data_IF_580381367712
#
_entry.id   IF_580381367712
#
_cell.length_a   1.000
_cell.length_b   1.000
_cell.length_c   1.000
_cell.angle_alpha   90.00
_cell.angle_beta   90.00
_cell.angle_gamma   90.00
#
_symmetry.space_group_name_H-M   'P 1'
#
loop_
_entity.id
_entity.type
_entity.pdbx_description
1 polymer ?
#
# COMPACT_ATOMS: atom_id res chain seq x y z
N UNK A 1 7.00 -27.73 -21.87
CA UNK A 1 6.64 -26.63 -20.79
C UNK A 1 8.35 -25.90 -20.70
N UNK A 2 8.34 -24.28 -20.70
CA UNK A 2 9.28 -23.87 -21.18
C UNK A 2 10.40 -23.22 -20.31
N UNK A 3 10.20 -23.70 -18.79
CA UNK A 3 10.60 -23.53 -17.58
C UNK A 3 11.44 -22.00 -17.08
N UNK A 4 10.35 -21.04 -17.85
CA UNK A 4 10.40 -20.11 -16.79
C UNK A 4 9.47 -19.83 -15.84
N UNK A 5 9.71 -18.61 -14.51
CA UNK A 5 8.95 -18.61 -13.74
C UNK A 5 7.25 -18.21 -14.19
N UNK A 6 6.48 -19.54 -13.65
CA UNK A 6 5.10 -18.92 -13.43
C UNK A 6 4.66 -17.51 -13.14
N UNK A 7 5.49 -16.93 -11.99
CA UNK A 7 4.74 -15.70 -11.97
C UNK A 7 5.50 -14.25 -12.73
N UNK A 8 4.30 -13.55 -13.58
CA UNK A 8 4.56 -12.54 -14.51
C UNK A 8 3.68 -11.49 -14.03
N UNK A 9 5.13 -10.27 -14.04
CA UNK A 9 4.40 -8.87 -13.39
C UNK A 9 3.42 -8.10 -15.36
N UNK A 10 2.23 -7.92 -15.20
CA UNK A 10 2.22 -7.15 -16.46
C UNK A 10 1.98 -5.86 -16.72
N UNK A 11 2.84 -5.17 -16.89
CA UNK A 11 2.90 -3.71 -17.39
C UNK A 11 1.66 -3.14 -17.53
N UNK A 12 1.27 -3.47 -18.58
CA UNK A 12 -0.45 -3.01 -19.37
C UNK A 12 -1.30 -3.27 -18.42
N UNK A 13 -0.91 -3.71 -17.65
CA UNK A 13 -2.64 -3.89 -16.67
C UNK A 13 -2.78 -3.05 -15.47
N UNK A 14 -3.45 -2.48 -15.49
CA UNK A 14 -4.35 -1.46 -14.91
C UNK A 14 -4.78 -2.31 -12.99
N UNK A 15 -3.79 -2.04 -12.26
CA UNK A 15 -4.62 -1.70 -11.13
C UNK A 15 -5.60 -1.94 -10.48
N UNK A 16 -6.11 -2.34 -9.48
CA UNK A 16 -7.82 -2.01 -9.17
C UNK A 16 -7.53 -2.54 -7.49
N UNK A 17 -8.51 -1.86 -7.01
CA UNK A 17 -9.18 -2.13 -5.58
C UNK A 17 -10.27 -2.82 -5.71
N UNK A 18 -10.82 -3.83 -4.85
CA UNK A 18 -12.11 -4.33 -4.80
C UNK A 18 -12.60 -4.15 -3.33
N UNK A 19 -13.49 -3.06 -3.73
CA UNK A 19 -14.22 -2.84 -2.07
C UNK A 19 -15.81 -3.66 -2.23
N UNK A 20 -15.62 -4.67 -1.52
CA UNK A 20 -17.23 -5.95 -1.28
C UNK A 20 -17.54 -5.40 0.14
N UNK A 21 -18.56 -5.45 0.26
CA UNK A 21 -19.42 -5.81 1.66
C UNK A 21 -19.23 -6.88 2.54
N UNK A 22 -18.59 -6.54 4.10
CA UNK A 22 -18.57 -7.65 4.80
C UNK A 22 -18.94 -8.64 5.22
N UNK A 23 -20.75 -8.43 4.78
CA UNK A 23 -21.72 -9.46 5.16
C UNK A 23 -22.16 -9.99 3.59
N UNK A 24 -21.37 -9.42 2.26
CA UNK A 24 -21.80 -9.70 0.63
C UNK A 24 -21.91 -11.46 1.34
N UNK A 25 -23.19 -11.88 0.71
CA UNK A 25 -23.22 -13.41 -0.06
C UNK A 25 -22.34 -13.82 -1.22
N UNK A 26 -22.43 -12.76 -2.18
CA UNK A 26 -21.82 -13.26 -3.77
C UNK A 26 -20.78 -12.38 -3.93
N UNK A 27 -19.89 -12.18 -4.65
CA UNK A 27 -19.23 -10.90 -5.40
C UNK A 27 -19.63 -10.14 -5.91
N UNK A 28 -20.99 -10.25 -6.90
CA UNK A 28 -21.64 -9.32 -7.54
C UNK A 28 -21.76 -7.90 -7.34
N UNK A 29 -21.60 -7.60 -6.10
CA UNK A 29 -21.76 -6.03 -5.61
C UNK A 29 -20.09 -5.50 -5.36
N UNK A 30 -19.44 -6.01 -5.85
CA UNK A 30 -17.91 -5.51 -5.91
C UNK A 30 -17.95 -4.23 -6.33
N UNK A 31 -16.91 -3.27 -5.66
CA UNK A 31 -17.17 -2.09 -6.60
C UNK A 31 -15.51 -2.09 -6.94
N UNK A 32 -15.11 -2.23 -8.31
CA UNK A 32 -13.58 -2.27 -8.90
C UNK A 32 -13.24 -0.57 -8.81
N UNK A 33 -12.01 0.23 -8.29
CA UNK A 33 -11.85 1.19 -8.40
C UNK A 33 -10.46 1.26 -8.95
N UNK A 34 -10.19 1.50 -9.91
CA UNK A 34 -8.68 1.74 -10.57
C UNK A 34 -8.18 2.28 -9.98
N UNK A 35 -6.86 1.76 -9.63
CA UNK A 35 -5.73 3.01 -9.11
C UNK A 35 -4.31 2.51 -9.95
N UNK A 36 -4.13 3.19 -10.76
CA UNK A 36 -3.08 3.55 -12.03
C UNK A 36 -1.37 3.21 -10.97
N UNK A 37 -0.79 3.06 -11.34
CA UNK A 37 1.03 3.18 -10.91
C UNK A 37 0.80 2.34 -9.36
N UNK A 38 0.12 1.34 -9.04
CA UNK A 38 0.19 0.76 -8.05
C UNK A 38 0.51 -0.38 -7.51
N UNK A 39 1.61 -0.58 -7.30
CA UNK A 39 1.76 -2.35 -6.74
C UNK A 39 2.23 -2.33 -5.16
N UNK A 40 1.60 -2.52 -4.47
CA UNK A 40 1.80 -3.07 -3.16
C UNK A 40 1.56 -4.13 -2.52
N UNK A 41 2.73 -4.56 -1.80
CA UNK A 41 2.79 -6.05 -1.52
C UNK A 41 2.06 -5.68 0.28
N UNK A 42 2.41 -5.50 0.69
CA UNK A 42 1.60 -5.13 2.24
C UNK A 42 0.20 -4.06 2.30
N UNK A 43 -0.50 -3.95 2.77
CA UNK A 43 -1.48 -3.03 3.25
C UNK A 43 -1.84 -3.17 4.91
N UNK A 44 -1.12 -2.11 5.42
CA UNK A 44 -1.29 -2.10 6.93
C UNK A 44 -2.42 -1.54 7.69
N UNK A 45 -3.34 -1.06 7.36
CA UNK A 45 -4.87 -0.62 7.21
C UNK A 45 -5.50 -0.27 6.64
N UNK A 46 -7.19 0.10 6.61
CA UNK A 46 -7.66 0.69 6.16
C UNK A 46 -9.13 0.94 6.86
N UNK A 47 -9.25 2.61 6.68
CA UNK A 47 -10.90 2.75 7.14
C UNK A 47 -11.40 3.26 6.23
N UNK A 48 -12.76 3.51 7.11
CA UNK A 48 -14.11 4.20 5.85
C UNK A 48 -13.69 5.82 6.71
N UNK A 49 -14.23 6.62 5.67
CA UNK A 49 -13.89 8.14 6.15
C UNK A 49 -15.52 8.65 5.29
N UNK A 50 -16.69 7.87 5.96
CA UNK A 50 -17.90 8.79 5.42
C UNK A 50 -18.53 9.80 5.25
N UNK A 51 -17.67 10.76 5.40
CA UNK A 51 -17.98 12.22 5.27
C UNK A 51 -17.04 12.51 3.72
N UNK A 52 -16.73 11.49 3.24
CA UNK A 52 -16.38 11.87 2.05
C UNK A 52 -16.62 10.77 0.64
N UNK A 53 -17.38 10.08 1.46
CA UNK A 53 -17.67 8.71 0.50
C UNK A 53 -16.52 7.93 0.63
N UNK A 54 -15.37 7.69 1.52
CA UNK A 54 -13.96 7.54 0.84
C UNK A 54 -13.34 6.49 2.05
N UNK A 55 -12.59 5.13 1.04
CA UNK A 55 -12.26 4.49 2.30
C UNK A 55 -10.81 4.14 1.79
N UNK A 56 -9.83 4.75 2.95
CA UNK A 56 -8.72 5.27 3.10
C UNK A 56 -7.82 4.19 3.23
N UNK A 57 -6.62 3.27 2.74
CA UNK A 57 -5.92 2.30 2.34
C UNK A 57 -4.17 2.97 2.66
N UNK A 58 -3.87 1.94 3.70
CA UNK A 58 -2.23 2.35 4.17
C UNK A 58 -1.75 1.23 3.33
N UNK A 59 -1.27 1.76 2.70
CA UNK A 59 -0.26 0.17 2.25
C UNK A 59 1.77 0.68 2.14
N UNK A 60 2.05 -0.11 1.60
CA UNK A 60 3.50 -0.02 1.44
C UNK A 60 3.78 -0.41 -0.27
N UNK A 61 3.84 0.75 -0.72
CA UNK A 61 3.71 0.35 -2.52
C UNK A 61 5.05 0.70 -2.61
N UNK A 62 5.42 -0.27 -3.88
CA UNK A 62 6.51 -0.72 -4.98
C UNK A 62 6.87 -0.35 -5.99
N UNK A 63 7.84 0.66 -6.23
CA UNK A 63 8.76 0.97 -7.34
C UNK A 63 9.88 0.34 -7.78
N UNK A 64 10.02 -0.11 -9.10
CA UNK A 64 9.34 -0.81 -9.63
C UNK A 64 8.57 -2.60 -9.57
N UNK A 65 7.46 -2.33 -9.43
CA UNK A 65 7.09 -3.74 -9.33
C UNK A 65 7.46 -5.44 -9.37
N UNK A 66 8.40 -5.05 -10.53
CA UNK A 66 8.93 -6.38 -10.84
C UNK A 66 10.20 -6.72 -10.71
N UNK A 67 10.56 -5.66 -9.28
CA UNK A 67 11.81 -6.02 -8.68
C UNK A 67 11.83 -7.18 -7.12
N UNK A 68 10.39 -7.36 -7.85
CA UNK A 68 10.05 -8.53 -6.31
C UNK A 68 10.28 -9.70 -6.52
N UNK A 69 10.09 -10.15 -8.04
CA UNK A 69 9.96 -11.24 -8.54
C UNK A 69 11.25 -11.46 -9.94
N UNK A 70 11.37 -10.52 -10.19
CA UNK A 70 12.74 -10.68 -10.96
C UNK A 70 13.90 -10.14 -10.87
N UNK A 71 14.97 -10.61 -11.10
CA UNK A 71 16.28 -10.09 -10.89
C UNK A 71 16.34 -9.17 -11.49
N UNK A 72 15.96 -7.79 -10.76
CA UNK A 72 16.38 -6.41 -11.76
C UNK A 72 17.56 -5.70 -10.97
N UNK A 73 18.34 -4.88 -11.68
CA UNK A 73 19.28 -4.34 -11.49
C UNK A 73 19.09 -3.07 -10.69
N UNK A 74 17.28 -2.61 -10.92
CA UNK A 74 16.73 -1.34 -10.43
C UNK A 74 16.70 -1.40 -8.67
N UNK A 75 16.95 -0.68 -8.39
CA UNK A 75 16.82 -0.31 -6.71
C UNK A 75 15.27 -0.41 -6.37
N UNK A 76 15.21 -1.25 -5.69
CA UNK A 76 13.25 -1.42 -5.52
C UNK A 76 13.06 -0.09 -4.15
N UNK A 77 11.72 1.00 -4.36
CA UNK A 77 11.93 1.59 -3.39
C UNK A 77 10.37 1.00 -2.80
N UNK A 78 9.81 0.76 -1.79
CA UNK A 78 8.82 0.24 -1.18
C UNK A 78 8.17 2.05 -0.29
N UNK A 79 7.57 2.37 -0.72
CA UNK A 79 6.80 3.81 -0.43
C UNK A 79 5.15 3.54 0.39
N UNK A 80 5.80 3.95 1.99
CA UNK A 80 4.43 4.12 2.70
C UNK A 80 4.00 4.80 1.69
N UNK A 81 2.22 4.90 1.76
CA UNK A 81 1.01 5.44 0.98
C UNK A 81 -0.01 5.24 1.24
N UNK A 82 -0.62 6.51 1.32
CA UNK A 82 -2.21 6.74 1.19
C UNK A 82 -2.99 6.44 0.16
N UNK A 83 -3.25 5.64 -0.01
CA UNK A 83 -5.22 5.39 -0.67
C UNK A 83 -5.94 5.71 -0.70
N UNK A 84 -6.61 6.43 -1.76
CA UNK A 84 -7.73 6.76 -1.40
C UNK A 84 -8.72 6.48 -2.37
N UNK A 85 -10.08 5.56 -1.85
CA UNK A 85 -11.25 5.43 -3.08
C UNK A 85 -12.40 5.68 -2.59
N UNK A 86 -13.04 6.32 -3.48
CA UNK A 86 -14.04 6.82 -3.35
C UNK A 86 -15.50 6.17 -4.28
N UNK A 87 -16.23 6.24 -3.07
CA UNK A 87 -17.19 4.69 -4.04
C UNK A 87 -18.21 5.53 -4.45
N UNK A 88 -18.90 7.13 -4.54
CA UNK A 88 -19.22 7.68 -5.24
C UNK A 88 -18.52 7.33 -6.53
N UNK A 89 -17.79 8.36 -6.53
CA UNK A 89 -16.89 8.73 -7.86
C UNK A 89 -16.66 7.42 -9.05
N UNK A 90 -16.10 6.47 -8.05
CA UNK A 90 -14.55 5.31 -8.14
C UNK A 90 -13.70 5.74 -8.78
N UNK A 91 -13.48 7.46 -8.64
CA UNK A 91 -12.07 7.59 -8.63
C UNK A 91 -10.79 7.06 -7.51
N UNK A 92 -9.81 6.73 -7.60
CA UNK A 92 -8.94 7.18 -6.39
C UNK A 92 -8.06 8.05 -6.65
N UNK A 93 -7.63 8.26 -5.38
CA UNK A 93 -6.09 9.08 -5.18
C UNK A 93 -5.43 8.17 -4.56
N UNK A 94 -3.55 8.38 -5.06
CA UNK A 94 -2.44 7.98 -4.02
C UNK A 94 -1.73 8.42 -3.81
N UNK A 95 -0.45 9.15 -2.73
CA UNK A 95 0.36 10.16 -2.03
C UNK A 95 0.67 9.36 -1.64
N UNK A 96 2.10 9.36 -1.63
CA UNK A 96 3.31 9.18 -0.36
C UNK A 96 2.88 9.53 1.41
N UNK A 97 3.08 9.07 2.61
CA UNK A 97 2.91 9.73 3.64
C UNK A 97 4.14 10.68 4.04
N UNK A 98 5.74 10.08 3.79
CA UNK A 98 6.10 11.33 4.22
C UNK A 98 6.34 12.17 2.76
N UNK A 99 6.02 13.33 2.75
CA UNK A 99 6.31 14.24 1.90
C UNK A 99 7.55 14.83 1.50
N UNK A 100 8.85 14.79 2.41
CA UNK A 100 9.94 14.84 2.05
C UNK A 100 10.61 13.62 1.37
N UNK A 101 11.82 13.76 0.53
CA UNK A 101 12.12 13.24 -0.42
C UNK A 101 13.57 11.84 0.40
N UNK A 102 13.69 13.09 1.55
CA UNK A 102 14.61 12.97 2.16
C UNK A 102 14.02 12.18 3.60
N UNK A 103 13.31 12.24 3.96
CA UNK A 103 12.72 11.50 4.63
C UNK A 103 12.18 9.67 4.21
N UNK A 104 12.09 10.10 3.08
CA UNK A 104 11.86 8.75 1.87
C UNK A 104 12.49 7.23 2.20
N UNK A 105 12.60 6.61 3.72
CA UNK A 105 13.18 5.44 3.73
C UNK A 105 12.29 4.03 3.16
N UNK A 106 12.31 2.83 2.70
CA UNK A 106 11.94 1.92 2.71
C UNK A 106 11.10 1.37 4.09
N UNK A 107 9.86 0.98 3.84
CA UNK A 107 9.22 0.82 5.17
C UNK A 107 8.01 -0.37 4.40
N UNK A 108 8.11 -1.78 4.82
CA UNK A 108 8.26 -3.09 5.01
C UNK A 108 7.39 -3.49 6.34
N UNK A 109 6.81 -4.62 6.29
CA UNK A 109 6.56 -5.81 7.49
C UNK A 109 6.52 -5.19 8.79
N UNK A 110 5.38 -4.10 8.30
CA UNK A 110 5.06 -3.92 10.03
C UNK A 110 3.36 -3.57 10.75
N UNK A 111 3.17 -3.31 11.32
CA UNK A 111 1.67 -3.33 12.69
C UNK A 111 0.99 -1.79 12.59
N UNK A 112 0.23 -1.60 12.61
CA UNK A 112 -0.84 -0.37 13.39
C UNK A 112 -1.52 -1.25 14.63
N UNK A 113 -1.86 -0.42 15.76
CA UNK A 113 -1.91 -1.05 16.82
C UNK A 113 -3.64 -1.47 16.68
N UNK A 114 -3.36 -2.78 16.73
CA UNK A 114 -4.68 -4.07 16.62
C UNK A 114 -6.16 -3.48 17.05
N UNK A 115 -6.17 -2.73 18.23
CA UNK A 115 -7.18 -2.37 18.48
C UNK A 115 -8.59 -1.37 17.42
N UNK A 116 -7.27 -0.77 16.58
CA UNK A 116 -7.70 0.06 15.67
C UNK A 116 -7.57 -0.46 14.28
N UNK A 117 -7.32 -1.88 14.06
CA UNK A 117 -8.02 -2.48 12.79
C UNK A 117 -9.05 -2.17 12.25
N UNK A 118 -9.11 -2.04 10.97
CA UNK A 118 -10.38 -1.65 10.06
C UNK A 118 -11.01 0.06 10.26
N UNK A 119 -10.03 1.07 11.18
CA UNK A 119 -10.95 1.82 12.16
C UNK A 119 -9.20 3.00 11.94
N UNK A 120 -9.76 4.60 11.49
CA UNK A 120 -8.69 5.47 11.82
C UNK A 120 -7.36 5.20 12.53
N UNK A 121 -6.49 5.53 11.91
CA UNK A 121 -5.21 5.38 12.96
C UNK A 121 -4.49 5.96 12.85
N UNK A 122 -3.57 6.92 13.92
CA UNK A 122 -2.86 7.69 13.57
C UNK A 122 -1.53 7.40 13.51
N UNK A 123 -1.05 6.55 14.21
CA UNK A 123 0.55 6.18 13.65
C UNK A 123 0.72 4.51 13.13
N UNK A 124 1.90 3.84 12.86
CA UNK A 124 2.28 2.85 12.35
C UNK A 124 3.42 2.40 12.70
N UNK A 125 4.30 1.09 12.66
CA UNK A 125 5.36 0.58 13.02
C UNK A 125 5.83 0.17 12.11
N UNK A 126 7.01 0.27 11.18
CA UNK A 126 7.20 -0.40 10.38
C UNK A 126 8.70 -0.99 9.64
N UNK A 127 8.93 -1.83 9.63
CA UNK A 127 10.71 -2.10 9.23
C UNK A 127 10.94 -1.38 8.56
N UNK A 128 12.74 -0.91 8.87
CA UNK A 128 13.68 -0.16 8.19
C UNK A 128 14.23 -1.23 6.87
N UNK A 129 13.77 -1.23 5.67
CA UNK A 129 14.16 -2.49 4.82
C UNK A 129 15.07 -1.36 4.47
N UNK A 130 16.28 -1.33 4.50
CA UNK A 130 17.56 -0.27 4.26
C UNK A 130 19.17 -1.34 4.85
N UNK A 131 19.99 -1.84 3.89
CA UNK A 131 19.67 -1.62 2.11
C UNK A 131 18.61 -3.08 2.08
N UNK A 132 17.62 -3.19 1.04
CA UNK A 132 16.88 -4.15 0.77
C UNK A 132 17.73 -5.64 0.44
N UNK A 133 17.24 -6.52 0.77
CA UNK A 133 15.75 -6.68 1.89
C UNK A 133 16.04 -6.48 3.04
N UNK A 134 17.10 -6.41 3.73
CA UNK A 134 17.62 -6.94 4.89
C UNK A 134 16.98 -5.60 5.99
N UNK A 135 16.47 -5.62 7.11
CA UNK A 135 15.87 -4.72 8.22
C UNK A 135 16.92 -4.22 9.25
N UNK A 136 16.98 -3.00 9.10
CA UNK A 136 18.44 -2.31 9.90
C UNK A 136 17.89 -1.82 11.22
N UNK A 137 16.55 -1.79 11.15
CA UNK A 137 15.18 -1.54 12.36
C UNK A 137 13.90 -1.29 12.21
N UNK A 138 13.30 -0.26 13.44
CA UNK A 138 12.14 -0.09 12.98
C UNK A 138 11.69 1.57 12.79
N UNK A 139 10.57 1.80 12.51
CA UNK A 139 9.99 3.67 12.40
C UNK A 139 8.38 3.08 13.06
N UNK A 140 8.35 4.15 13.71
CA UNK A 140 7.55 4.67 14.21
C UNK A 140 7.26 5.77 13.32
N UNK A 141 5.98 5.91 12.63
CA UNK A 141 4.93 6.90 11.31
C UNK A 141 4.05 7.45 12.58
N UNK A 142 3.95 8.78 11.88
CA UNK A 142 2.69 9.50 11.92
C UNK A 142 1.95 9.74 10.69
N UNK A 143 1.05 8.66 10.27
CA UNK A 143 -0.08 9.06 9.19
C UNK A 143 -0.23 10.05 8.60
N UNK A 144 -0.71 10.95 9.84
CA UNK A 144 -1.45 12.45 9.21
C UNK A 144 -0.28 13.25 8.88
N UNK A 145 0.95 13.64 9.33
CA UNK A 145 1.88 14.42 9.44
C UNK A 145 3.01 13.98 8.47
N UNK A 146 3.48 12.80 8.45
CA UNK A 146 3.88 11.58 7.22
C UNK A 146 5.72 11.95 8.45
N UNK A 147 5.71 12.35 9.84
CA UNK A 147 6.72 12.64 10.52
C UNK A 147 7.21 11.00 11.18
N UNK A 148 8.47 10.56 10.67
CA UNK A 148 9.49 9.20 10.74
C UNK A 148 9.91 9.54 12.04
N UNK A 149 10.17 8.28 13.23
CA UNK A 149 11.27 7.97 14.04
C UNK A 149 11.26 6.86 13.79
N UNK A 150 12.62 6.73 14.18
CA UNK A 150 13.30 5.53 13.86
C UNK A 150 14.02 5.37 14.84
#
# INVERSE_FOLDING_TARGET
IKGGSPVVYKKDKMSRFGVLDKYAKDGKNIKWIDVPDCFCFHLWNAWEEPENDEIVVIGSCMTPADSVFNECDEELRSVLSEIRLNLKTGKSTRRPISQCEDDQINLEAGMVNRYKLGRKTKFAFLAIAEPWPKVSGFAKVDLETGEVKK
#
